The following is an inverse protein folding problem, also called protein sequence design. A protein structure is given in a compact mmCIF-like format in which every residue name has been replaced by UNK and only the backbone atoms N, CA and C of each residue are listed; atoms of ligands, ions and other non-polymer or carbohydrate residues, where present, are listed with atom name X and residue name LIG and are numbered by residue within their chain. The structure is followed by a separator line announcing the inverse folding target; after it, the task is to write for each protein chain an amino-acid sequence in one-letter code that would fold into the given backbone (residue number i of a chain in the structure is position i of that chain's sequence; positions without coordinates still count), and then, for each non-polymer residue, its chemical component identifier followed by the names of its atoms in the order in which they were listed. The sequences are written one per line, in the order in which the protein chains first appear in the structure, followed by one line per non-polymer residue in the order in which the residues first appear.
data_IF_455823269917
#
_entry.id   IF_455823269917
#
_cell.length_a   1.000
_cell.length_b   1.000
_cell.length_c   1.000
_cell.angle_alpha   90.00
_cell.angle_beta   90.00
_cell.angle_gamma   90.00
#
_symmetry.space_group_name_H-M   'P 1'
#
loop_
_entity.id
_entity.type
_entity.pdbx_description
1 polymer ?
#
# COMPACT_ATOMS: atom_id res chain seq x y z
N UNK A 1 6.19 -20.45 -10.83
CA UNK A 1 4.92 -20.97 -10.54
C UNK A 1 4.30 -19.94 -11.73
N UNK A 2 3.30 -20.05 -13.23
CA UNK A 2 3.08 -19.35 -14.16
C UNK A 2 1.98 -18.49 -13.94
N UNK A 3 1.48 -17.60 -13.83
CA UNK A 3 0.56 -16.41 -13.08
C UNK A 3 -0.70 -16.96 -14.04
N UNK A 4 -1.34 -18.26 -13.88
CA UNK A 4 -2.73 -18.42 -13.89
C UNK A 4 -3.99 -18.61 -13.46
N UNK A 5 -3.98 -17.45 -12.70
CA UNK A 5 -5.28 -17.43 -11.82
C UNK A 5 -5.62 -16.20 -11.80
N UNK A 6 -5.37 -15.19 -12.53
CA UNK A 6 -5.69 -13.47 -12.98
C UNK A 6 -7.67 -14.48 -13.94
N UNK A 7 -8.59 -13.45 -12.93
CA UNK A 7 -10.03 -13.79 -13.52
C UNK A 7 -10.36 -12.28 -14.30
N UNK A 8 -10.54 -12.37 -15.48
CA UNK A 8 -10.79 -11.42 -16.15
C UNK A 8 -12.26 -10.73 -16.01
N UNK A 9 -12.54 -10.10 -15.29
CA UNK A 9 -14.11 -9.67 -15.61
C UNK A 9 -14.85 -8.21 -16.49
N UNK A 10 -15.22 -8.35 -17.59
CA UNK A 10 -15.93 -6.89 -17.66
C UNK A 10 -17.06 -6.41 -17.08
N UNK A 11 -16.63 -5.15 -16.60
CA UNK A 11 -17.18 -4.06 -15.71
C UNK A 11 -19.01 -4.08 -16.33
N UNK A 12 -18.90 -4.04 -17.69
CA UNK A 12 -20.55 -3.70 -18.49
C UNK A 12 -19.54 -4.49 -19.82
N UNK A 13 -20.34 -5.48 -19.72
CA UNK A 13 -20.56 -6.07 -21.21
C UNK A 13 -20.58 -5.35 -22.19
N UNK A 14 -21.39 -4.25 -22.16
CA UNK A 14 -21.41 -3.31 -23.68
C UNK A 14 -19.96 -2.53 -23.62
N UNK A 15 -19.51 -2.17 -22.71
CA UNK A 15 -18.24 -1.53 -22.63
C UNK A 15 -16.80 -2.11 -22.37
N UNK A 16 -16.21 -2.61 -23.34
CA UNK A 16 -15.23 -3.86 -23.13
C UNK A 16 -13.91 -3.03 -22.69
N UNK A 17 -13.59 -1.84 -22.46
CA UNK A 17 -12.76 -1.17 -22.03
C UNK A 17 -12.21 -0.99 -20.73
N UNK A 18 -13.39 -0.82 -19.83
CA UNK A 18 -13.47 -0.92 -18.46
C UNK A 18 -13.59 -2.81 -17.84
N UNK A 19 -11.80 -3.45 -17.38
CA UNK A 19 -12.10 -4.40 -16.92
C UNK A 19 -11.27 -4.58 -15.36
N UNK A 20 -12.36 -5.72 -14.73
CA UNK A 20 -11.80 -5.85 -13.43
C UNK A 20 -10.89 -7.25 -13.90
N UNK A 21 -9.45 -7.14 -12.92
CA UNK A 21 -8.57 -8.04 -12.84
C UNK A 21 -8.66 -8.82 -11.17
N UNK A 22 -9.26 -9.82 -11.20
CA UNK A 22 -8.86 -10.59 -9.90
C UNK A 22 -7.55 -11.09 -9.62
N UNK A 23 -6.84 -10.64 -8.63
CA UNK A 23 -5.44 -10.94 -7.98
C UNK A 23 -5.85 -11.62 -6.10
N UNK A 24 -5.53 -12.67 -6.66
CA UNK A 24 -5.82 -13.31 -4.82
C UNK A 24 -4.74 -14.65 -4.09
N UNK A 25 -3.84 -14.21 -4.66
CA UNK A 25 -2.61 -15.18 -4.14
C UNK A 25 -1.68 -14.28 -3.39
N UNK A 26 -1.83 -12.54 -3.36
CA UNK A 26 -0.77 -12.18 -2.55
C UNK A 26 -1.43 -12.44 -1.10
N UNK A 27 -0.24 -12.52 0.09
CA UNK A 27 -0.34 -12.32 1.77
C UNK A 27 -0.25 -11.12 2.16
N UNK A 28 0.66 -10.40 1.62
CA UNK A 28 1.29 -9.15 2.32
C UNK A 28 1.71 -7.79 1.10
N UNK A 29 1.51 -6.49 1.25
CA UNK A 29 1.69 -5.30 0.48
C UNK A 29 3.11 -5.99 -0.11
N UNK A 30 3.64 -6.60 0.09
CA UNK A 30 4.86 -6.95 -1.09
C UNK A 30 4.75 -7.92 -2.14
N UNK A 31 3.87 -8.99 -2.16
CA UNK A 31 3.39 -9.24 -2.88
C UNK A 31 2.50 -9.21 -3.91
N UNK A 32 1.52 -8.05 -2.70
CA UNK A 32 0.42 -7.17 -3.78
C UNK A 32 0.88 -6.63 -5.05
N UNK A 33 2.25 -5.39 -4.64
CA UNK A 33 2.77 -4.87 -5.62
C UNK A 33 3.08 -5.69 -6.59
N UNK A 34 4.08 -6.94 -6.25
CA UNK A 34 4.79 -8.06 -7.11
C UNK A 34 3.62 -8.97 -8.07
N UNK A 35 2.65 -9.42 -7.77
CA UNK A 35 1.69 -10.00 -8.27
C UNK A 35 1.10 -8.38 -9.07
N UNK A 36 0.30 -8.14 -8.89
CA UNK A 36 -0.16 -6.56 -9.28
C UNK A 36 0.98 -6.79 -10.63
N UNK A 37 2.31 -5.94 -10.66
CA UNK A 37 2.76 -5.61 -11.81
C UNK A 37 3.10 -6.80 -12.99
N UNK A 38 2.97 -8.57 -11.93
CA UNK A 38 3.16 -9.91 -13.11
C UNK A 38 2.09 -9.50 -13.76
N UNK A 39 0.87 -9.26 -12.90
CA UNK A 39 -0.24 -9.22 -13.94
C UNK A 39 -0.50 -8.34 -15.19
N UNK A 40 -0.27 -6.64 -15.15
CA UNK A 40 -0.16 -5.88 -15.98
C UNK A 40 0.96 -6.63 -16.86
N UNK A 41 2.11 -6.84 -16.19
CA UNK A 41 2.83 -7.48 -17.45
C UNK A 41 2.24 -8.19 -18.46
N UNK A 42 1.47 -9.21 -17.69
CA UNK A 42 0.88 -10.41 -18.51
C UNK A 42 0.03 -10.19 -19.64
N UNK A 43 -0.81 -8.93 -19.35
CA UNK A 43 -1.77 -8.10 -19.98
C UNK A 43 -1.11 -7.33 -21.19
N UNK A 44 -0.09 -6.96 -20.97
CA UNK A 44 1.00 -6.26 -22.26
C UNK A 44 0.82 -4.77 -21.66
N UNK A 45 0.17 -4.47 -20.91
CA UNK A 45 0.00 -3.08 -19.87
C UNK A 45 1.53 -2.42 -19.01
N UNK A 46 2.49 -2.60 -19.63
CA UNK A 46 4.12 -2.38 -19.12
C UNK A 46 4.56 -1.31 -18.48
N UNK A 47 3.95 -0.18 -19.02
CA UNK A 47 3.92 0.95 -18.09
C UNK A 47 2.51 2.11 -18.04
N UNK A 48 1.71 1.42 -17.42
CA UNK A 48 0.44 2.22 -17.02
C UNK A 48 0.53 3.14 -16.10
N UNK A 49 -0.07 4.19 -16.28
CA UNK A 49 -0.40 5.54 -15.19
C UNK A 49 -1.30 4.47 -14.11
N UNK A 50 -0.50 4.10 -13.30
CA UNK A 50 -1.72 3.33 -12.32
C UNK A 50 -1.89 4.20 -11.02
N UNK A 51 -3.13 3.68 -10.39
CA UNK A 51 -3.43 4.44 -9.37
C UNK A 51 -3.52 3.27 -8.07
N UNK A 52 -2.96 3.57 -7.23
CA UNK A 52 -2.30 2.76 -5.99
C UNK A 52 -3.92 2.74 -4.82
N UNK A 53 -5.19 2.42 -4.76
CA UNK A 53 -6.16 2.39 -3.92
C UNK A 53 -5.93 1.66 -2.74
N UNK A 54 -5.32 2.40 -1.38
CA UNK A 54 -5.17 1.48 -0.29
C UNK A 54 -6.10 2.33 1.02
N UNK A 55 -5.64 1.49 2.36
CA UNK A 55 -6.01 1.99 3.11
C UNK A 55 -5.02 3.32 3.98
N UNK A 56 -5.99 4.04 4.49
CA UNK A 56 -5.02 5.14 5.22
C UNK A 56 -3.60 5.20 5.66
N UNK A 57 -3.27 4.38 6.29
CA UNK A 57 -2.41 4.45 7.42
C UNK A 57 -1.28 3.15 6.60
N UNK A 58 -1.39 2.55 5.61
CA UNK A 58 -0.69 1.85 4.85
C UNK A 58 -0.48 2.69 3.48
N UNK A 59 -1.16 3.37 2.53
CA UNK A 59 -0.75 3.66 1.51
C UNK A 59 0.34 4.49 1.04
N UNK A 60 1.15 5.09 2.32
CA UNK A 60 1.98 5.51 2.03
C UNK A 60 3.20 4.58 1.96
N UNK A 61 3.16 3.61 2.89
CA UNK A 61 4.36 1.86 2.59
C UNK A 61 3.81 1.86 1.54
N UNK A 62 2.80 1.56 0.79
CA UNK A 62 2.87 0.63 -0.39
C UNK A 62 2.68 1.40 -1.34
N UNK A 63 2.96 3.12 -1.52
CA UNK A 63 3.27 3.37 -2.77
C UNK A 63 5.01 3.60 -3.07
N UNK A 64 5.56 3.07 -1.77
CA UNK A 64 6.80 3.33 -1.74
C UNK A 64 7.30 2.14 -1.78
N UNK A 65 6.62 1.16 -1.47
CA UNK A 65 6.85 -0.63 -2.14
C UNK A 65 7.10 -0.36 -3.54
N UNK A 66 6.11 0.01 -4.20
CA UNK A 66 5.64 0.67 -5.75
C UNK A 66 6.75 0.77 -6.55
N UNK A 67 7.39 2.17 -6.30
CA UNK A 67 8.19 2.83 -6.17
C UNK A 67 9.63 2.25 -6.02
N UNK A 68 9.99 0.97 -5.01
CA UNK A 68 10.78 0.75 -5.14
C UNK A 68 11.02 -0.63 -6.08
N UNK A 69 10.42 -1.39 -6.17
CA UNK A 69 9.89 -2.38 -7.47
C UNK A 69 10.31 -1.98 -9.30
N UNK A 70 9.16 -0.91 -9.27
CA UNK A 70 9.05 -0.17 -10.25
C UNK A 70 9.82 1.03 -10.73
N UNK A 71 10.64 1.60 -10.12
CA UNK A 71 11.35 2.93 -10.12
C UNK A 71 10.54 4.26 -10.34
N UNK A 72 9.16 3.89 -10.46
CA UNK A 72 8.17 4.86 -10.49
C UNK A 72 7.20 5.19 -9.17
N UNK A 73 7.14 6.47 -8.92
CA UNK A 73 6.01 6.38 -8.02
C UNK A 73 4.32 6.44 -8.47
N UNK A 74 3.55 5.72 -7.84
CA UNK A 74 2.15 5.53 -8.29
C UNK A 74 1.32 6.70 -8.47
N UNK A 75 0.39 7.11 -8.83
CA UNK A 75 -0.87 7.90 -8.45
C UNK A 75 -1.39 7.71 -7.63
N UNK A 76 -1.47 8.48 -6.49
CA UNK A 76 -1.49 7.50 -4.67
C UNK A 76 -3.02 8.34 -4.62
N UNK A 77 -3.99 7.65 -4.30
CA UNK A 77 -5.66 7.80 -3.42
C UNK A 77 -5.72 6.87 -2.44
N UNK A 78 -6.40 7.29 -1.49
CA UNK A 78 -6.61 6.96 -0.26
C UNK A 78 -7.97 7.56 0.63
N UNK A 79 -8.92 6.60 0.64
CA UNK A 79 -10.37 6.93 1.58
C UNK A 79 -9.67 8.21 2.37
N UNK A 80 -10.28 9.30 2.80
CA UNK A 80 -10.21 9.86 4.13
C UNK A 80 -10.73 9.09 5.36
N UNK A 81 -9.93 8.81 6.10
CA UNK A 81 -9.96 7.77 7.76
C UNK A 81 -11.31 8.96 8.40
N UNK A 82 -12.17 8.13 8.56
CA UNK A 82 -13.31 8.88 9.05
C UNK A 82 -12.77 8.29 10.67
N UNK A 83 -13.10 9.21 11.35
CA UNK A 83 -13.04 8.70 12.64
C UNK A 83 -14.50 8.99 13.57
N UNK A 84 -15.76 8.93 12.66
CA UNK A 84 -16.90 8.60 13.16
C UNK A 84 -17.60 7.65 13.62
N UNK A 85 -18.48 7.40 14.45
CA UNK A 85 -18.88 6.08 14.42
C UNK A 85 -18.93 4.55 13.96
N UNK A 86 -19.42 5.20 12.52
CA UNK A 86 -19.46 4.29 11.90
C UNK A 86 -18.01 3.47 11.42
N UNK A 87 -16.90 3.80 12.01
CA UNK A 87 -15.53 3.09 11.65
C UNK A 87 -15.52 2.23 12.65
N UNK A 88 -15.05 0.87 12.43
CA UNK A 88 -14.98 -0.35 13.56
C UNK A 88 -14.05 -0.55 13.80
N UNK A 89 -13.57 0.52 14.58
CA UNK A 89 -12.46 0.47 15.01
C UNK A 89 -12.33 1.26 16.39
N UNK A 90 -11.64 0.92 17.18
CA UNK A 90 -11.70 2.46 18.66
C UNK A 90 -10.52 3.30 18.06
N UNK A 91 -10.51 4.55 18.43
CA UNK A 91 -9.71 5.61 18.31
C UNK A 91 -8.24 5.26 18.68
N UNK A 92 -7.61 4.56 19.61
CA UNK A 92 -6.69 4.22 20.31
C UNK A 92 -6.01 3.04 19.29
N UNK A 93 -6.85 1.77 19.14
CA UNK A 93 -6.57 0.73 17.89
C UNK A 93 -5.70 1.67 16.58
N UNK A 94 -6.36 2.75 16.12
CA UNK A 94 -6.32 3.14 14.52
C UNK A 94 -4.95 4.22 15.11
N UNK A 95 -4.81 4.77 16.26
CA UNK A 95 -3.26 5.16 16.57
C UNK A 95 -2.48 4.31 16.70
N UNK A 96 -2.45 2.94 17.17
CA UNK A 96 -1.77 2.35 17.64
C UNK A 96 -1.09 1.43 16.24
N UNK A 97 -2.09 1.67 15.04
CA UNK A 97 -1.87 1.09 13.98
C UNK A 97 -0.99 2.13 12.76
N UNK A 98 -1.23 2.99 12.91
CA UNK A 98 -0.44 4.33 12.23
C UNK A 98 0.72 4.28 12.80
N UNK A 99 1.09 4.29 14.22
CA UNK A 99 2.35 4.93 14.34
C UNK A 99 3.10 3.56 14.10
N UNK A 100 2.34 1.85 14.27
CA UNK A 100 3.28 1.02 13.95
C UNK A 100 3.49 1.00 12.21
N UNK A 101 2.82 1.49 11.21
CA UNK A 101 3.02 1.97 10.31
C UNK A 101 4.35 3.03 9.71
N UNK A 102 3.97 3.72 10.72
CA UNK A 102 5.10 4.83 10.62
C UNK A 102 6.39 4.63 10.63
N UNK A 103 6.90 3.34 11.86
CA UNK A 103 8.07 2.56 12.33
C UNK A 103 8.58 1.68 11.49
N UNK A 104 7.60 1.36 10.48
CA UNK A 104 7.76 -0.17 9.95
C UNK A 104 8.58 0.38 8.07
N UNK A 105 8.24 1.97 7.96
CA UNK A 105 9.14 2.88 6.63
C UNK A 105 10.55 1.98 6.91
N UNK A 106 11.16 3.01 7.55
CA UNK A 106 12.82 2.92 8.09
C UNK A 106 13.05 1.42 8.28
N UNK A 107 12.37 0.39 8.83
CA UNK A 107 12.30 -0.90 9.03
C UNK A 107 12.32 -1.41 7.74
N UNK A 108 11.57 -1.14 6.90
CA UNK A 108 11.43 -1.97 5.47
C UNK A 108 12.23 -1.43 4.50
N UNK A 109 12.47 -0.17 4.23
CA UNK A 109 13.86 0.39 4.09
C UNK A 109 14.79 0.19 4.45
N UNK A 110 15.40 -0.35 5.48
CA UNK A 110 16.82 -0.73 5.46
C UNK A 110 17.27 -1.79 4.15
N UNK A 111 18.22 -1.88 4.41
CA UNK A 111 19.49 -2.81 3.30
C UNK A 111 19.20 -4.16 3.08
N UNK A 112 19.19 -4.38 4.42
CA UNK A 112 18.67 -5.60 4.46
C UNK A 112 17.24 -6.62 4.16
N UNK A 113 16.24 -5.45 4.21
CA UNK A 113 15.00 -5.93 4.26
C UNK A 113 14.54 -5.43 2.33
N UNK A 114 14.66 -4.41 2.25
CA UNK A 114 14.49 -3.46 0.94
C UNK A 114 13.39 -4.31 0.55
N UNK A 115 12.28 -3.83 1.37
CA UNK A 115 10.82 -3.97 0.74
C UNK A 115 10.48 -2.44 0.80
N UNK A 116 10.65 -1.40 0.92
CA UNK A 116 9.66 -0.35 0.17
C UNK A 116 11.35 0.96 0.29
N UNK A 117 11.39 2.22 -0.51
CA UNK A 117 11.92 3.45 -0.24
C UNK A 117 12.16 4.03 0.98
N UNK A 118 13.48 4.35 1.02
CA UNK A 118 13.38 5.48 2.42
C UNK A 118 12.90 6.86 1.93
N UNK A 119 11.48 7.15 2.19
CA UNK A 119 11.58 8.61 1.43
C UNK A 119 12.44 9.66 2.16
N UNK A 120 12.68 10.63 1.59
CA UNK A 120 13.63 11.99 1.71
C UNK A 120 12.57 12.64 3.06
N UNK A 121 11.28 12.74 2.49
CA UNK A 121 10.70 13.88 3.67
C UNK A 121 10.09 12.87 4.44
N UNK A 122 10.65 11.26 5.26
CA UNK A 122 10.51 11.33 6.27
C UNK A 122 10.81 11.93 7.77
N UNK A 123 9.78 12.52 8.65
CA UNK A 123 9.92 13.18 9.26
C UNK A 123 10.35 12.59 10.75
N UNK A 124 11.35 12.17 11.14
CA UNK A 124 12.09 11.48 12.40
C UNK A 124 12.03 12.19 13.56
N UNK A 125 11.85 13.59 13.66
CA UNK A 125 10.89 14.08 14.78
C UNK A 125 9.88 13.69 15.13
N UNK A 126 8.95 13.66 14.50
CA UNK A 126 7.52 13.06 14.85
C UNK A 126 7.48 11.68 14.92
N UNK A 127 8.49 11.00 14.52
CA UNK A 127 8.73 9.37 15.71
C UNK A 127 8.75 9.63 16.99
N UNK A 128 9.77 10.26 17.10
CA UNK A 128 10.23 10.52 18.23
C UNK A 128 9.44 11.03 19.33
N UNK A 129 8.43 12.41 18.91
CA UNK A 129 7.37 12.92 19.92
C UNK A 129 6.25 12.12 20.02
N UNK A 130 6.29 10.79 18.93
CA UNK A 130 5.00 10.20 19.04
C UNK A 130 5.48 9.02 20.59
N UNK A 131 6.72 8.83 20.64
CA UNK A 131 7.24 7.27 21.36
C UNK A 131 7.28 8.23 22.72
N UNK A 132 7.72 9.27 22.73
CA UNK A 132 7.22 10.27 24.24
C UNK A 132 5.75 10.16 24.61
N UNK A 133 5.04 9.83 24.04
CA UNK A 133 3.41 10.16 24.31
C UNK A 133 3.31 9.08 24.35
N UNK A 134 3.75 7.65 23.55
CA UNK A 134 3.47 6.14 24.14
C UNK A 134 3.54 5.55 25.76
N UNK A 135 4.89 6.29 25.38
CA UNK A 135 5.73 5.82 27.03
C UNK A 135 4.66 6.47 28.09
N UNK A 136 3.91 7.43 28.41
CA UNK A 136 3.12 7.89 29.53
C UNK A 136 1.42 7.49 29.44
N UNK A 137 1.46 7.00 28.37
CA UNK A 137 0.01 6.23 28.08
C UNK A 137 -0.12 4.66 27.99
N UNK A 138 1.23 4.12 28.82
CA UNK A 138 0.92 2.91 29.30
C UNK A 138 0.95 2.81 31.01
#
# INVERSE_FOLDING_TARGET
ATADSAEIMPLDPASPEVCVYLETASTHTGTNVQYSLQTLNALGLSDPRLAVVQQPFLQRRTALTWTRVTGRPPLSWTIVPSFDKSYPRPVRAMLDYALGEYRRIPLYAAADKSFCMMPADYPPAMLAALESVEAVAK
#
